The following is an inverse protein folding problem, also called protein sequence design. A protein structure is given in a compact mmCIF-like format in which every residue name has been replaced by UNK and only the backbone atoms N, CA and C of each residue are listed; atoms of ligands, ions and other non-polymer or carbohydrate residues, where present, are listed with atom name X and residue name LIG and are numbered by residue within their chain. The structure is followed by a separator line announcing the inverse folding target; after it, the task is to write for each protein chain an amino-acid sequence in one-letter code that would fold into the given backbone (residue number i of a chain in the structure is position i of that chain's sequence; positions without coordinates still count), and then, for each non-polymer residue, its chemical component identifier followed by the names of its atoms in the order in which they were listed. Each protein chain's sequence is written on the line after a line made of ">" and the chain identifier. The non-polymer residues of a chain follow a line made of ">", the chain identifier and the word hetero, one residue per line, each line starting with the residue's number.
data_IF_486408046792
#
_entry.id   IF_486408046792
#
_cell.length_a   1.000
_cell.length_b   1.000
_cell.length_c   1.000
_cell.angle_alpha   90.00
_cell.angle_beta   90.00
_cell.angle_gamma   90.00
#
_symmetry.space_group_name_H-M   'P 1'
#
loop_
_entity.id
_entity.type
_entity.pdbx_description
1 polymer ?
#
# COMPACT_ATOMS: atom_id res chain seq x y z
N UNK A 1 -19.18 26.61 -75.70
CA UNK A 1 -19.43 25.65 -74.78
C UNK A 1 -18.66 25.28 -73.26
N UNK A 2 -18.45 25.92 -71.97
CA UNK A 2 -17.28 25.70 -71.11
C UNK A 2 -18.23 24.87 -70.17
N UNK A 3 -17.09 23.83 -70.11
CA UNK A 3 -17.83 23.23 -68.87
C UNK A 3 -16.36 23.21 -67.54
N UNK A 4 -16.28 23.99 -66.66
CA UNK A 4 -15.59 24.43 -65.61
C UNK A 4 -15.61 23.16 -64.75
N UNK A 5 -14.70 22.04 -64.43
CA UNK A 5 -14.79 20.90 -63.69
C UNK A 5 -14.09 21.59 -62.43
N UNK A 6 -15.10 22.20 -60.86
CA UNK A 6 -13.70 22.29 -60.13
C UNK A 6 -14.21 21.17 -59.11
N UNK A 7 -12.89 20.49 -59.04
CA UNK A 7 -12.63 19.06 -58.06
C UNK A 7 -12.44 19.72 -56.63
N UNK A 8 -13.56 20.14 -55.40
CA UNK A 8 -12.92 20.48 -54.21
C UNK A 8 -12.44 19.37 -53.59
N UNK A 9 -11.08 19.44 -53.70
CA UNK A 9 -10.38 18.55 -52.23
C UNK A 9 -10.10 18.75 -51.31
N UNK A 10 -11.55 18.19 -50.41
CA UNK A 10 -11.33 18.09 -49.12
C UNK A 10 -10.62 18.02 -48.18
N UNK A 11 -9.44 18.49 -47.73
CA UNK A 11 -8.72 18.14 -46.73
C UNK A 11 -9.29 17.64 -45.98
N UNK A 12 -9.40 16.16 -45.27
CA UNK A 12 -9.30 15.91 -43.91
C UNK A 12 -8.14 16.03 -43.37
N UNK A 13 -8.37 17.08 -42.29
CA UNK A 13 -7.42 17.12 -41.17
C UNK A 13 -7.53 15.90 -40.46
N UNK A 14 -6.96 14.84 -40.72
CA UNK A 14 -6.97 14.02 -39.60
C UNK A 14 -6.43 14.34 -37.93
N UNK A 15 -7.25 14.41 -37.35
CA UNK A 15 -6.70 14.98 -35.80
C UNK A 15 -6.52 13.71 -35.55
N UNK A 16 -4.68 13.80 -35.46
CA UNK A 16 -3.94 12.65 -34.28
C UNK A 16 -3.82 13.11 -33.06
N UNK A 17 -5.44 12.89 -32.60
CA UNK A 17 -5.79 13.13 -31.04
C UNK A 17 -4.67 11.72 -30.45
N UNK A 18 -3.42 11.95 -30.40
CA UNK A 18 -2.37 11.76 -29.65
C UNK A 18 -3.12 11.06 -28.45
N UNK A 19 -3.19 9.70 -28.65
CA UNK A 19 -3.80 8.89 -26.72
C UNK A 19 -2.82 8.99 -26.40
N UNK A 20 -3.11 10.02 -25.17
CA UNK A 20 -1.91 10.37 -24.01
C UNK A 20 -2.38 9.07 -23.31
N UNK A 21 -0.81 8.67 -23.51
CA UNK A 21 -1.32 7.02 -22.87
C UNK A 21 -1.03 7.13 -21.02
N UNK A 22 -2.34 6.89 -21.01
CA UNK A 22 -2.63 6.92 -18.95
C UNK A 22 -1.25 6.69 -18.36
N UNK A 23 -0.96 7.89 -17.65
CA UNK A 23 0.29 7.12 -16.59
C UNK A 23 0.30 5.70 -15.80
N UNK A 24 1.22 5.31 -15.75
CA UNK A 24 1.47 4.10 -15.03
C UNK A 24 0.76 4.20 -13.45
N UNK A 25 -0.06 3.72 -13.01
CA UNK A 25 -0.74 3.15 -11.52
C UNK A 25 1.37 2.70 -11.04
N UNK A 26 1.57 1.88 -11.79
CA UNK A 26 3.33 1.89 -10.88
C UNK A 26 4.15 2.56 -10.68
N UNK A 27 5.13 2.41 -9.06
CA UNK A 27 5.73 3.70 -9.44
C UNK A 27 7.00 3.28 -8.10
N UNK A 28 7.84 3.13 -7.99
CA UNK A 28 8.58 2.95 -6.85
C UNK A 28 8.36 3.48 -5.67
N UNK A 29 8.50 4.98 -5.38
CA UNK A 29 7.85 5.40 -4.00
C UNK A 29 6.46 4.73 -3.76
N UNK A 30 5.73 5.07 -4.39
CA UNK A 30 4.30 4.40 -4.29
C UNK A 30 4.12 2.84 -3.58
N UNK A 31 5.23 1.69 -4.65
CA UNK A 31 5.26 0.65 -3.68
C UNK A 31 5.75 0.59 -2.27
N UNK A 32 7.24 1.50 -2.45
CA UNK A 32 7.54 1.32 -1.33
C UNK A 32 6.46 1.82 0.07
N UNK A 33 6.20 2.64 -0.01
CA UNK A 33 5.47 3.39 0.90
C UNK A 33 3.94 2.36 1.26
N UNK A 34 3.57 1.58 -0.14
CA UNK A 34 2.30 0.35 0.27
C UNK A 34 2.61 -0.37 1.16
N UNK A 35 4.39 -0.96 1.10
CA UNK A 35 5.03 -2.05 1.22
C UNK A 35 5.08 -1.80 3.17
N UNK A 36 5.70 -0.50 3.01
CA UNK A 36 5.92 0.25 4.11
C UNK A 36 4.52 0.22 5.31
N UNK A 37 3.34 0.43 4.83
CA UNK A 37 1.86 0.83 5.37
C UNK A 37 1.78 -1.39 5.63
N UNK A 38 1.54 -1.79 4.63
CA UNK A 38 1.70 -3.30 4.93
C UNK A 38 2.48 -3.97 5.83
N UNK A 39 4.13 -3.48 5.97
CA UNK A 39 4.93 -4.15 6.87
C UNK A 39 4.15 -3.68 8.02
N UNK A 40 4.38 -2.71 8.70
CA UNK A 40 3.72 -2.19 9.60
C UNK A 40 2.39 -3.13 10.44
N UNK A 41 1.07 -2.71 9.40
CA UNK A 41 0.19 -3.74 9.62
C UNK A 41 0.29 -4.95 9.46
N UNK A 42 1.27 -6.18 9.19
CA UNK A 42 1.57 -6.98 9.75
C UNK A 42 2.47 -7.13 10.99
N UNK A 43 3.26 -6.08 10.93
CA UNK A 43 4.14 -6.38 12.61
C UNK A 43 3.12 -6.17 13.71
N UNK A 44 2.02 -5.86 13.36
CA UNK A 44 1.02 -4.96 14.66
C UNK A 44 0.72 -6.54 14.84
N UNK A 45 -0.10 -6.99 13.68
CA UNK A 45 -0.24 -8.20 13.87
C UNK A 45 -0.25 -9.73 14.89
N UNK A 46 1.01 -9.53 14.59
CA UNK A 46 1.81 -10.21 14.64
C UNK A 46 2.39 -10.19 16.40
N UNK A 47 2.87 -9.07 17.04
CA UNK A 47 2.67 -8.74 18.37
C UNK A 47 1.32 -8.98 18.73
N UNK A 48 0.28 -8.75 18.33
CA UNK A 48 -0.95 -9.01 19.08
C UNK A 48 -1.29 -10.22 19.25
N UNK A 49 -1.04 -11.57 18.42
CA UNK A 49 -1.09 -12.62 18.09
C UNK A 49 -0.24 -13.28 19.12
N UNK A 50 0.95 -12.89 19.21
CA UNK A 50 1.84 -13.56 20.30
C UNK A 50 2.14 -12.91 21.66
N UNK A 51 1.64 -12.07 21.98
CA UNK A 51 1.85 -11.19 23.18
C UNK A 51 0.60 -10.85 23.62
N UNK A 52 -0.66 -10.46 23.33
CA UNK A 52 -1.75 -10.14 24.43
C UNK A 52 -2.16 -11.12 25.13
N UNK A 53 -1.90 -12.54 25.07
CA UNK A 53 -2.25 -13.30 25.85
C UNK A 53 -1.21 -13.96 27.01
N UNK A 54 -0.43 -13.63 26.95
CA UNK A 54 0.74 -13.48 27.37
C UNK A 54 1.26 -12.04 28.46
N UNK A 55 0.56 -10.99 28.38
CA UNK A 55 0.69 -10.05 29.32
C UNK A 55 -1.15 -9.62 29.64
N UNK A 56 -1.57 -10.66 29.59
CA UNK A 56 -2.87 -10.22 30.04
C UNK A 56 -4.06 -9.87 29.57
N UNK A 57 -4.02 -9.45 28.24
CA UNK A 57 -5.03 -8.74 27.44
C UNK A 57 -6.36 -9.13 26.96
N UNK A 58 -7.52 -8.74 27.36
CA UNK A 58 -8.76 -9.45 26.93
C UNK A 58 -9.45 -9.45 25.45
N UNK A 59 -8.83 -8.33 24.94
CA UNK A 59 -8.76 -7.97 23.43
C UNK A 59 -8.59 -9.03 22.27
N UNK A 60 -9.22 -9.36 21.26
CA UNK A 60 -8.76 -10.13 20.30
C UNK A 60 -7.75 -9.66 19.66
N UNK A 61 -6.58 -10.19 18.98
CA UNK A 61 -5.97 -10.24 17.99
C UNK A 61 -6.62 -8.73 17.04
N UNK A 62 -7.56 -9.13 16.81
CA UNK A 62 -8.43 -8.46 15.35
C UNK A 62 -8.86 -6.94 15.88
N UNK A 63 -9.17 -7.38 17.31
CA UNK A 63 -9.86 -5.51 17.88
C UNK A 63 -8.37 -5.19 18.19
N UNK A 64 -6.72 -5.66 18.14
CA UNK A 64 -5.91 -5.04 18.70
C UNK A 64 -5.75 -4.00 17.08
N UNK A 65 -5.43 -5.18 16.31
CA UNK A 65 -5.19 -4.47 14.52
C UNK A 65 -6.27 -3.85 14.62
N UNK A 66 -7.45 -3.87 14.65
CA UNK A 66 -8.14 -2.96 14.47
C UNK A 66 -8.31 -1.73 14.61
N UNK A 67 -8.41 -1.54 16.08
CA UNK A 67 -7.17 0.16 16.69
C UNK A 67 -6.10 0.84 16.47
N UNK A 68 -5.81 0.16 15.87
CA UNK A 68 -4.08 0.48 15.06
C UNK A 68 -4.73 1.15 13.42
N UNK A 69 -5.63 0.24 12.93
CA UNK A 69 -5.89 0.49 11.17
C UNK A 69 -7.00 1.68 11.50
N UNK A 70 -7.62 2.02 12.67
CA UNK A 70 -8.54 3.29 12.68
C UNK A 70 -7.69 4.28 13.09
N UNK A 71 -6.27 4.46 14.11
CA UNK A 71 -5.41 5.43 13.52
C UNK A 71 -4.78 5.98 12.70
N UNK A 72 -4.75 4.84 11.89
CA UNK A 72 -3.92 5.04 11.09
C UNK A 72 -4.83 5.01 9.14
N UNK A 73 -6.26 5.08 9.82
CA UNK A 73 -7.11 4.78 8.54
C UNK A 73 -6.86 6.19 7.70
N UNK A 74 -6.06 6.79 6.86
CA UNK A 74 -5.84 7.04 5.69
C UNK A 74 -4.71 6.86 5.10
N UNK A 75 -4.09 6.19 5.42
CA UNK A 75 -3.06 5.84 4.93
C UNK A 75 -3.51 4.31 4.36
N UNK A 76 -3.64 3.65 5.55
CA UNK A 76 -4.56 1.97 5.33
C UNK A 76 -5.35 2.18 4.48
N UNK A 77 -6.17 2.95 4.11
CA UNK A 77 -6.94 3.35 2.98
C UNK A 77 -6.20 3.49 1.77
N UNK A 78 -5.12 4.39 1.58
CA UNK A 78 -4.61 4.86 0.23
C UNK A 78 -3.18 3.55 -0.32
N UNK A 79 -3.17 2.94 0.65
CA UNK A 79 -2.25 1.81 0.23
C UNK A 79 -3.36 0.67 -0.10
N UNK A 80 -4.65 0.95 0.57
CA UNK A 80 -4.98 -0.65 0.17
C UNK A 80 -6.38 -0.33 -1.69
N UNK A 81 -6.07 1.17 -1.62
CA UNK A 81 -6.86 1.61 -3.12
C UNK A 81 -5.49 1.48 -4.20
N UNK A 82 -4.20 2.10 -3.56
CA UNK A 82 -3.16 1.27 -4.76
C UNK A 82 -3.00 0.00 -5.11
N UNK A 83 -2.77 -1.03 -3.70
CA UNK A 83 -2.83 -2.09 -4.60
C UNK A 83 -3.74 -2.61 -5.88
N UNK A 84 -5.08 -2.53 -5.40
CA UNK A 84 -6.01 -2.58 -5.95
C UNK A 84 -5.72 -1.91 -7.26
N UNK A 85 -5.72 -0.65 -7.94
CA UNK A 85 -5.02 -0.17 -8.88
C UNK A 85 -3.81 -0.69 -9.32
N UNK A 86 -3.20 -1.21 -8.38
CA UNK A 86 -1.66 -2.25 -9.13
C UNK A 86 -2.02 -3.30 -10.27
N UNK A 87 -3.11 -4.09 -9.20
CA UNK A 87 -3.82 -5.65 -9.23
C UNK A 87 -4.42 -5.40 -10.66
N UNK A 88 -5.63 -4.08 -10.99
CA UNK A 88 -6.01 -4.08 -11.97
C UNK A 88 -5.23 -3.33 -13.59
N UNK A 89 -3.63 -3.00 -12.98
CA UNK A 89 -3.02 -2.82 -14.21
C UNK A 89 -2.47 -4.02 -14.71
N UNK A 90 -1.78 -4.74 -13.63
CA UNK A 90 -1.13 -6.28 -13.58
C UNK A 90 -2.17 -7.35 -14.14
N UNK A 91 -3.61 -7.23 -14.09
CA UNK A 91 -4.77 -7.51 -14.96
C UNK A 91 -4.64 -7.50 -16.20
N UNK A 92 -4.80 -6.21 -16.63
CA UNK A 92 -4.65 -5.53 -17.73
C UNK A 92 -3.53 -5.94 -18.87
N UNK A 93 -2.20 -5.82 -18.03
CA UNK A 93 -1.14 -6.17 -19.01
C UNK A 93 -0.51 -7.66 -19.74
N UNK A 94 -1.39 -8.66 -18.38
CA UNK A 94 -1.01 -9.73 -18.74
C UNK A 94 -2.01 -11.26 -18.20
N UNK A 95 -3.50 -10.79 -17.82
CA UNK A 95 -4.35 -11.72 -17.26
C UNK A 95 -4.17 -11.96 -15.84
N UNK A 96 -5.08 -12.84 -15.58
CA UNK A 96 -5.42 -13.31 -13.97
C UNK A 96 -3.79 -13.99 -13.14
N UNK A 97 -2.88 -14.50 -14.37
CA UNK A 97 -1.78 -14.91 -13.92
C UNK A 97 -0.98 -14.36 -12.96
N UNK A 98 -0.38 -12.78 -14.21
CA UNK A 98 0.50 -11.38 -13.54
C UNK A 98 -0.31 -10.83 -12.56
N UNK A 99 -1.75 -10.60 -12.33
CA UNK A 99 -2.54 -10.23 -11.15
C UNK A 99 -2.15 -11.41 -9.91
N UNK A 100 -2.29 -12.23 -10.00
CA UNK A 100 -1.96 -13.14 -9.25
C UNK A 100 -0.03 -13.23 -8.63
N UNK A 101 0.76 -13.03 -9.70
CA UNK A 101 1.99 -12.77 -9.30
C UNK A 101 2.42 -11.66 -8.36
N UNK A 102 2.19 -10.61 -9.24
CA UNK A 102 1.93 -9.79 -8.47
C UNK A 102 1.57 -9.58 -6.82
N UNK A 103 0.35 -10.13 -6.35
CA UNK A 103 -0.65 -9.88 -5.21
C UNK A 103 1.07 -11.07 -4.47
N UNK A 104 0.85 -12.10 -4.87
CA UNK A 104 2.06 -12.78 -4.06
C UNK A 104 3.30 -12.32 -4.09
N UNK A 105 3.58 -11.47 -4.37
CA UNK A 105 4.93 -10.08 -4.53
C UNK A 105 4.66 -9.29 -3.37
N UNK A 106 3.81 -9.07 -3.60
CA UNK A 106 3.17 -7.88 -2.75
C UNK A 106 2.94 -8.73 -1.34
N UNK A 107 2.67 -9.84 -0.98
CA UNK A 107 2.62 -10.75 0.23
C UNK A 107 3.51 -10.67 0.72
N UNK A 108 4.85 -11.29 0.03
CA UNK A 108 6.06 -11.73 0.10
C UNK A 108 6.78 -10.84 1.13
N UNK A 109 6.56 -9.81 0.14
CA UNK A 109 7.77 -8.25 1.20
C UNK A 109 6.77 -7.92 1.90
N UNK A 110 5.95 -7.78 2.37
CA UNK A 110 4.94 -7.48 3.35
C UNK A 110 5.53 -8.30 4.64
N UNK A 111 5.33 -9.69 4.45
CA UNK A 111 5.75 -10.64 5.22
C UNK A 111 6.85 -10.55 5.66
N UNK A 112 7.95 -10.84 5.08
CA UNK A 112 9.47 -10.47 5.27
C UNK A 112 9.46 -9.17 5.86
N UNK A 113 9.28 -7.95 5.44
CA UNK A 113 9.29 -6.46 5.88
C UNK A 113 9.11 -6.50 7.42
N UNK A 114 7.56 -7.37 7.61
CA UNK A 114 6.78 -6.98 8.84
C UNK A 114 7.40 -7.89 9.93
N UNK A 115 8.11 -9.16 9.12
CA UNK A 115 8.39 -10.31 10.32
C UNK A 115 9.88 -9.55 10.78
N UNK A 116 10.73 -8.58 9.69
CA UNK A 116 11.73 -8.24 10.26
C UNK A 116 11.57 -7.10 11.55
N UNK A 117 10.62 -6.27 11.19
CA UNK A 117 9.64 -5.41 11.91
C UNK A 117 9.69 -6.17 13.42
N UNK A 118 8.62 -7.06 13.31
CA UNK A 118 8.10 -7.94 14.89
C UNK A 118 9.28 -8.90 15.42
N UNK A 119 10.39 -9.15 14.93
CA UNK A 119 11.36 -9.83 15.80
C UNK A 119 11.90 -8.40 16.25
N UNK A 120 12.13 -7.09 15.63
CA UNK A 120 13.45 -6.12 16.34
C UNK A 120 12.12 -6.11 17.92
N UNK A 121 11.32 -6.17 17.72
CA UNK A 121 10.02 -5.30 19.23
C UNK A 121 10.19 -6.56 19.74
N UNK A 122 10.33 -7.86 19.44
CA UNK A 122 10.29 -8.94 20.44
C UNK A 122 11.49 -9.48 20.71
N UNK A 123 12.76 -9.26 20.39
CA UNK A 123 14.04 -9.74 20.49
C UNK A 123 14.66 -9.50 21.84
N UNK A 124 14.47 -8.34 22.70
CA UNK A 124 14.88 -7.85 23.80
C UNK A 124 14.32 -7.96 25.12
N UNK A 125 15.27 -8.63 25.93
CA UNK A 125 15.20 -9.58 27.06
C UNK A 125 14.28 -10.63 27.50
N UNK A 126 13.63 -11.37 28.03
CA UNK A 126 12.48 -12.09 28.59
C UNK A 126 11.22 -11.92 27.86
N UNK A 127 10.83 -13.07 27.29
CA UNK A 127 9.30 -13.14 25.81
C UNK A 127 8.60 -12.07 27.23
N UNK A 128 8.08 -12.46 28.08
CA UNK A 128 7.32 -11.68 28.60
C UNK A 128 7.22 -9.70 28.57
N UNK A 129 8.60 -9.75 29.22
CA UNK A 129 8.85 -8.37 29.17
C UNK A 129 9.01 -7.62 27.51
N UNK A 130 9.41 -8.39 26.63
CA UNK A 130 9.60 -7.71 25.17
C UNK A 130 8.30 -8.01 24.81
N UNK A 131 7.37 -8.95 25.11
CA UNK A 131 5.72 -8.70 24.91
C UNK A 131 5.13 -7.23 25.37
N UNK A 132 5.31 -7.27 26.77
CA UNK A 132 4.96 -6.28 27.00
C UNK A 132 4.80 -4.63 26.79
N UNK A 133 6.16 -4.66 26.40
CA UNK A 133 7.34 -3.43 25.78
C UNK A 133 6.59 -3.60 23.94
N UNK A 134 6.61 -4.64 23.73
CA UNK A 134 6.11 -4.68 22.13
C UNK A 134 4.36 -3.40 22.16
N UNK A 135 3.55 -4.62 23.12
CA UNK A 135 2.21 -4.08 23.28
C UNK A 135 1.76 -2.59 23.41
N UNK A 136 2.69 -1.94 24.57
CA UNK A 136 3.01 -0.53 25.36
C UNK A 136 3.31 0.63 24.21
N UNK A 137 4.31 -0.01 22.96
CA UNK A 137 4.98 0.55 21.99
C UNK A 137 4.07 0.75 20.74
N UNK A 138 2.88 -0.16 20.81
CA UNK A 138 1.37 -0.06 19.73
C UNK A 138 0.13 1.10 20.04
N UNK A 139 0.37 0.47 21.20
CA UNK A 139 -0.89 1.49 22.03
C UNK A 139 -0.09 2.82 22.65
N UNK A 140 0.96 2.99 22.50
CA UNK A 140 1.30 4.65 22.12
C UNK A 140 1.29 5.33 20.92
N UNK A 141 1.09 4.27 20.30
CA UNK A 141 1.65 5.07 18.90
C UNK A 141 2.81 4.90 18.70
N UNK A 142 3.71 4.69 18.72
CA UNK A 142 5.20 4.61 18.37
C UNK A 142 5.21 3.63 16.76
N UNK A 143 4.22 3.10 16.82
CA UNK A 143 3.95 1.99 15.08
C UNK A 143 3.42 2.84 14.42
N UNK A 144 2.46 3.64 14.91
CA UNK A 144 1.30 4.70 13.83
C UNK A 144 2.58 5.75 13.07
N UNK A 145 1.63 6.24 11.60
CA UNK A 145 2.65 6.75 10.88
C UNK A 145 2.61 7.97 11.02
N UNK A 146 3.73 8.55 11.21
CA UNK A 146 4.05 10.03 11.81
C UNK A 146 5.00 10.71 10.85
N UNK A 147 5.04 11.84 11.03
CA UNK A 147 6.16 12.82 10.16
C UNK A 147 7.54 12.10 10.30
N UNK A 148 7.65 11.74 11.35
CA UNK A 148 9.18 10.96 12.11
C UNK A 148 9.83 9.79 11.31
N UNK A 149 8.76 8.88 10.57
CA UNK A 149 8.65 8.17 9.78
C UNK A 149 9.72 8.42 8.52
N UNK A 150 10.74 8.04 8.39
CA UNK A 150 11.98 8.32 7.39
C UNK A 150 10.79 8.23 5.79
N UNK A 151 9.92 7.13 5.83
CA UNK A 151 9.24 6.56 4.55
C UNK A 151 7.54 7.87 4.46
N UNK A 152 7.65 8.51 5.70
CA UNK A 152 6.52 9.74 5.77
C UNK A 152 6.55 9.95 4.51
N UNK A 153 7.19 11.01 3.94
CA UNK A 153 7.19 11.78 2.17
C UNK A 153 6.65 10.96 1.32
N UNK A 154 6.78 9.99 1.07
CA UNK A 154 6.44 8.90 0.24
C UNK A 154 5.15 8.42 0.25
N UNK A 155 4.79 7.94 1.68
CA UNK A 155 3.33 7.75 2.17
C UNK A 155 2.16 8.71 2.08
N UNK A 156 2.90 9.68 2.53
CA UNK A 156 2.26 11.70 2.29
C UNK A 156 1.65 11.41 1.10
N UNK A 157 2.93 11.48 -0.70
CA UNK A 157 2.88 11.28 -1.35
C UNK A 157 1.54 10.26 -2.23
N UNK A 158 1.77 9.13 -1.59
CA UNK A 158 0.37 7.91 -2.20
C UNK A 158 -1.01 8.48 -1.33
N UNK A 159 -1.15 8.91 -0.01
CA UNK A 159 -2.12 8.93 0.29
C UNK A 159 -2.51 10.98 -0.79
N UNK A 160 -1.81 11.63 -1.08
CA UNK A 160 -2.36 12.68 -2.22
C UNK A 160 -2.22 11.98 -3.57
N UNK A 161 -2.33 10.77 -4.06
CA UNK A 161 -2.29 10.12 -5.31
C UNK A 161 -3.59 9.44 -5.19
N UNK A 162 -4.34 8.88 -4.10
CA UNK A 162 -5.26 7.80 -3.69
C UNK A 162 -6.57 9.05 -3.51
N UNK A 163 -6.22 10.42 -3.06
CA UNK A 163 -7.45 11.04 -2.99
C UNK A 163 -8.18 11.95 -4.40
N UNK A 164 -6.97 12.01 -5.77
CA UNK A 164 -7.69 12.42 -6.49
C UNK A 164 -8.10 10.88 -7.37
#
# INVERSE_FOLDING_TARGET
>A
MAFRSLVLAAALAASAAGAQQAAAVGSESRDTATLSVGASNFAVGRVARECLGLVGRSESPEQFITQWRQRNARFVSASSRYIERRLEEAAASGGPDKREALLRDIRQAVQGSGDSLARSLLQRGRKEEACMNAVTLVDTGVLDITPKLPTYPDIESLVRWAEQ
#
